data_IF_816321569010
#
_entry.id   IF_816321569010
#
_cell.length_a   1.000
_cell.length_b   1.000
_cell.length_c   1.000
_cell.angle_alpha   90.00
_cell.angle_beta   90.00
_cell.angle_gamma   90.00
#
_symmetry.space_group_name_H-M   'P 1'
#
loop_
_entity.id
_entity.type
_entity.pdbx_description
1 polymer ?
#
# COMPACT_ATOMS: atom_id res chain seq x y z
N UNK A 1 17.68 -11.62 49.94
CA UNK A 1 18.87 -12.48 49.96
C UNK A 1 18.12 -13.82 50.55
N UNK A 2 18.22 -14.20 49.46
CA UNK A 2 19.10 -16.21 49.15
C UNK A 2 19.41 -16.92 48.02
N UNK A 3 20.15 -17.57 47.74
CA UNK A 3 20.43 -18.40 46.25
C UNK A 3 19.87 -19.83 46.38
N UNK A 4 20.00 -20.50 45.48
CA UNK A 4 20.33 -21.95 45.04
C UNK A 4 18.52 -22.14 44.44
N UNK A 5 18.50 -23.28 43.66
CA UNK A 5 19.57 -24.28 42.95
C UNK A 5 20.16 -23.98 41.92
N UNK A 6 21.32 -24.45 41.80
CA UNK A 6 21.42 -25.69 40.17
C UNK A 6 20.92 -27.23 40.08
N UNK A 7 20.68 -27.65 38.35
CA UNK A 7 21.23 -28.34 38.51
C UNK A 7 21.64 -28.54 36.44
N UNK A 8 22.55 -28.63 36.34
CA UNK A 8 23.25 -29.67 35.35
C UNK A 8 23.01 -30.82 34.40
N UNK A 9 22.30 -30.67 33.31
CA UNK A 9 22.77 -32.13 32.89
C UNK A 9 22.91 -31.76 31.09
N UNK A 10 24.72 -32.16 31.14
CA UNK A 10 25.10 -32.23 29.55
C UNK A 10 25.32 -33.83 29.64
N UNK A 11 25.29 -33.94 28.26
CA UNK A 11 25.77 -35.23 27.29
C UNK A 11 25.91 -34.70 25.68
N UNK A 12 26.89 -35.73 25.09
CA UNK A 12 27.64 -35.70 24.35
C UNK A 12 28.15 -36.91 24.01
N UNK A 13 28.24 -37.55 22.25
CA UNK A 13 28.76 -36.68 21.49
C UNK A 13 27.23 -36.67 19.81
N UNK A 14 27.38 -37.19 19.02
CA UNK A 14 27.84 -37.54 17.72
C UNK A 14 27.78 -36.41 16.61
N UNK A 15 29.02 -36.47 15.91
CA UNK A 15 28.61 -35.27 14.78
C UNK A 15 28.43 -36.49 13.55
N UNK A 16 27.61 -36.20 11.97
CA UNK A 16 27.48 -37.02 11.15
C UNK A 16 26.73 -36.29 9.82
N UNK A 17 27.66 -35.64 8.87
CA UNK A 17 27.43 -35.68 7.60
C UNK A 17 28.57 -36.28 6.25
N UNK A 18 28.10 -36.65 5.26
CA UNK A 18 27.06 -35.84 4.71
C UNK A 18 26.09 -36.34 3.61
N UNK A 19 25.29 -36.37 2.96
CA UNK A 19 24.80 -37.19 1.80
C UNK A 19 23.50 -36.50 1.19
N UNK A 20 23.49 -35.90 -0.38
CA UNK A 20 22.15 -36.05 -0.81
C UNK A 20 22.03 -37.97 -1.84
N UNK A 21 21.11 -38.46 -2.34
CA UNK A 21 19.51 -37.78 -2.54
C UNK A 21 18.61 -39.29 -2.84
N UNK A 22 17.56 -38.93 -4.10
CA UNK A 22 16.16 -38.43 -3.53
C UNK A 22 14.97 -39.55 -3.59
N UNK A 23 13.97 -39.11 -4.19
CA UNK A 23 12.72 -39.81 -4.24
C UNK A 23 11.59 -40.55 -3.43
N UNK A 24 10.95 -40.00 -2.98
CA UNK A 24 9.68 -40.36 -3.09
C UNK A 24 8.96 -41.28 -2.46
N UNK A 25 7.39 -41.09 -1.90
CA UNK A 25 6.02 -41.90 -1.69
C UNK A 25 5.98 -42.64 0.08
N UNK A 26 5.39 -42.11 0.59
CA UNK A 26 4.05 -42.98 1.05
C UNK A 26 3.25 -41.85 1.92
N UNK A 27 1.82 -41.59 1.62
CA UNK A 27 0.35 -41.61 2.89
C UNK A 27 1.02 -41.90 3.93
N UNK A 28 0.56 -40.43 4.34
CA UNK A 28 -0.16 -40.41 5.95
C UNK A 28 -1.45 -39.15 5.61
N UNK A 29 -2.36 -39.41 6.43
CA UNK A 29 -3.98 -38.68 6.50
C UNK A 29 -3.28 -36.98 7.52
N UNK A 30 -4.01 -36.47 6.66
CA UNK A 30 -4.01 -34.70 7.23
C UNK A 30 -4.47 -34.69 8.61
N UNK A 31 -3.64 -34.14 9.36
CA UNK A 31 -3.47 -33.68 10.88
C UNK A 31 -4.66 -32.52 10.98
N UNK A 32 -5.59 -32.77 11.82
CA UNK A 32 -6.20 -32.09 12.20
C UNK A 32 -5.70 -30.56 13.14
N UNK A 33 -5.59 -29.98 12.29
CA UNK A 33 -5.10 -28.34 13.42
C UNK A 33 -6.05 -27.42 13.12
N UNK A 34 -6.68 -27.05 14.50
CA UNK A 34 -7.89 -26.02 14.90
C UNK A 34 -7.42 -24.92 14.28
N UNK A 35 -8.61 -24.19 14.25
CA UNK A 35 -8.54 -22.81 13.49
C UNK A 35 -8.40 -21.72 14.53
N UNK A 36 -6.93 -20.95 14.26
CA UNK A 36 -7.26 -20.02 14.75
C UNK A 36 -7.13 -18.68 14.60
N UNK A 37 -8.84 -18.74 15.31
CA UNK A 37 -10.04 -17.80 15.12
C UNK A 37 -8.91 -15.96 14.76
N UNK A 38 -8.39 -15.39 13.42
CA UNK A 38 -7.86 -14.21 13.07
C UNK A 38 -8.84 -13.33 12.39
N UNK A 39 -9.84 -13.48 12.07
CA UNK A 39 -11.02 -12.65 11.10
C UNK A 39 -12.06 -11.99 11.63
N UNK A 40 -11.83 -11.03 12.94
CA UNK A 40 -12.66 -10.05 13.19
C UNK A 40 -12.66 -8.73 13.28
N UNK A 41 -11.72 -7.92 13.05
CA UNK A 41 -11.17 -6.41 13.12
C UNK A 41 -11.21 -5.74 11.87
N UNK A 42 -10.44 -6.53 10.97
CA UNK A 42 -10.44 -5.65 9.25
C UNK A 42 -12.07 -5.84 8.51
N UNK A 43 -12.95 -6.54 8.79
CA UNK A 43 -14.12 -5.80 7.97
C UNK A 43 -15.37 -5.38 8.55
N UNK A 44 -14.63 -4.84 10.01
CA UNK A 44 -15.63 -4.04 10.77
C UNK A 44 -15.22 -2.45 10.27
N UNK A 45 -13.72 -2.40 10.18
CA UNK A 45 -13.44 -0.85 9.87
C UNK A 45 -13.83 -0.25 8.45
N UNK A 46 -13.50 -1.43 7.70
CA UNK A 46 -14.31 -1.00 5.94
C UNK A 46 -15.64 -0.49 6.24
N UNK A 47 -16.40 -0.31 7.16
CA UNK A 47 -18.08 -0.15 7.01
C UNK A 47 -18.05 0.89 8.36
N UNK A 48 -17.34 1.65 8.90
CA UNK A 48 -17.11 2.50 10.16
C UNK A 48 -17.99 3.78 9.22
N UNK A 49 -18.81 5.02 9.03
CA UNK A 49 -19.11 6.03 9.11
C UNK A 49 -17.75 6.87 8.67
N UNK A 50 -16.33 6.58 9.79
CA UNK A 50 -15.80 7.84 9.43
C UNK A 50 -14.78 7.23 8.04
N UNK A 51 -14.59 5.63 7.97
CA UNK A 51 -13.84 4.73 6.73
C UNK A 51 -14.71 5.58 5.47
N UNK A 52 -16.02 5.74 4.86
CA UNK A 52 -17.06 6.29 4.31
C UNK A 52 -16.50 7.95 4.19
N UNK A 53 -16.46 7.92 5.35
CA UNK A 53 -16.42 10.04 5.02
C UNK A 53 -14.91 10.42 4.30
N UNK A 54 -13.53 9.29 5.27
CA UNK A 54 -12.54 9.71 4.46
C UNK A 54 -12.26 9.09 3.40
N UNK A 55 -12.90 7.62 2.51
CA UNK A 55 -13.55 7.70 1.33
C UNK A 55 -13.64 8.50 -0.15
N UNK A 56 -14.59 9.28 0.34
CA UNK A 56 -15.75 10.11 -0.06
C UNK A 56 -14.84 11.80 -0.61
N UNK A 57 -14.36 11.73 0.83
CA UNK A 57 -13.30 12.95 0.82
C UNK A 57 -11.90 12.93 -0.13
N UNK A 58 -11.29 11.79 -0.09
CA UNK A 58 -9.98 11.36 -0.90
C UNK A 58 -10.65 11.08 -2.49
N UNK A 59 -11.26 10.42 -2.19
CA UNK A 59 -12.26 10.78 -4.04
C UNK A 59 -12.50 11.88 -4.57
N UNK A 60 -13.40 12.90 -4.26
CA UNK A 60 -13.74 14.06 -4.85
C UNK A 60 -12.10 15.15 -4.52
N UNK A 61 -11.27 14.50 -3.48
CA UNK A 61 -10.20 15.91 -3.95
C UNK A 61 -9.19 15.34 -4.81
N UNK A 62 -9.10 13.65 -5.19
CA UNK A 62 -8.66 13.38 -6.01
C UNK A 62 -9.00 13.62 -7.36
N UNK A 63 -9.99 13.64 -7.75
CA UNK A 63 -10.68 14.36 -8.76
C UNK A 63 -10.19 15.58 -9.10
N UNK A 64 -10.43 16.27 -7.97
CA UNK A 64 -9.85 17.64 -8.26
C UNK A 64 -8.63 18.30 -8.44
N UNK A 65 -8.01 17.39 -7.77
CA UNK A 65 -6.63 17.52 -8.49
C UNK A 65 -6.08 16.93 -9.49
N UNK A 66 -6.18 15.46 -9.97
CA UNK A 66 -5.81 14.67 -11.05
C UNK A 66 -6.49 14.85 -12.18
N UNK A 67 -8.22 15.21 -12.32
CA UNK A 67 -8.64 14.97 -13.29
C UNK A 67 -8.57 16.14 -14.59
N UNK A 68 -7.90 16.75 -14.17
CA UNK A 68 -7.15 17.80 -15.46
C UNK A 68 -5.68 17.34 -15.98
N UNK A 69 -4.93 16.32 -15.64
CA UNK A 69 -3.50 15.38 -16.70
C UNK A 69 -4.54 13.76 -16.66
N UNK A 70 -5.07 13.39 -16.10
CA UNK A 70 -5.69 12.07 -15.95
C UNK A 70 -7.15 11.55 -16.52
N UNK A 71 -7.09 10.44 -17.36
CA UNK A 71 -8.38 9.44 -16.68
C UNK A 71 -8.38 8.63 -15.59
N UNK A 72 -9.58 9.40 -14.62
CA UNK A 72 -9.04 8.40 -13.36
C UNK A 72 -10.70 6.81 -13.15
N UNK A 73 -9.83 6.15 -12.99
CA UNK A 73 -10.51 4.67 -13.68
C UNK A 73 -11.13 3.83 -12.34
N UNK A 74 -10.32 4.71 -10.92
CA UNK A 74 -10.57 3.94 -9.28
C UNK A 74 -9.86 4.22 -8.93
N UNK A 75 -10.65 4.04 -7.08
CA UNK A 75 -10.06 4.49 -6.01
C UNK A 75 -10.17 3.39 -5.35
N UNK A 76 -9.11 3.52 -4.06
CA UNK A 76 -9.36 1.84 -3.17
C UNK A 76 -8.30 2.59 -1.69
N UNK A 77 -9.19 1.92 -0.64
CA UNK A 77 -8.00 2.31 0.44
C UNK A 77 -7.80 1.23 0.89
N UNK A 78 -6.61 0.83 1.69
CA UNK A 78 -5.91 -0.48 2.31
C UNK A 78 -5.32 0.08 3.79
N UNK A 79 -5.07 -0.88 4.52
CA UNK A 79 -4.52 -0.99 5.76
C UNK A 79 -4.96 0.11 7.00
N UNK A 80 -6.30 0.31 6.78
CA UNK A 80 -6.83 1.68 7.33
C UNK A 80 -7.11 0.91 8.99
N UNK A 81 -6.80 1.56 9.70
CA UNK A 81 -6.67 1.86 10.93
C UNK A 81 -7.19 2.97 11.76
N UNK A 82 -7.67 3.30 12.43
CA UNK A 82 -8.59 4.13 13.22
C UNK A 82 -8.35 4.01 14.67
N UNK A 83 -8.70 5.40 15.31
CA UNK A 83 -8.00 5.83 16.28
C UNK A 83 -9.11 7.14 17.31
N UNK A 84 -9.73 6.49 18.11
CA UNK A 84 -9.93 8.05 18.82
C UNK A 84 -9.09 8.70 20.31
N UNK A 85 -8.45 10.02 19.08
CA UNK A 85 -7.35 10.78 20.11
C UNK A 85 -8.15 12.12 20.36
N UNK A 86 -8.05 12.43 21.73
CA UNK A 86 -8.49 13.85 22.19
C UNK A 86 -10.27 14.14 22.08
N UNK A 87 -10.87 13.27 21.52
CA UNK A 87 -12.41 13.67 20.89
C UNK A 87 -12.24 13.82 19.43
N UNK A 88 -10.97 13.07 18.39
CA UNK A 88 -11.11 13.01 17.45
C UNK A 88 -10.86 11.77 16.85
N UNK A 89 -11.03 11.50 15.32
CA UNK A 89 -10.84 10.40 15.17
C UNK A 89 -9.46 10.47 14.11
N UNK A 90 -8.48 10.08 14.45
CA UNK A 90 -7.39 9.65 13.22
C UNK A 90 -7.26 8.18 12.89
N UNK A 91 -7.02 8.53 11.79
CA UNK A 91 -6.67 7.42 10.68
C UNK A 91 -5.66 7.14 10.01
N UNK A 92 -4.92 6.17 9.84
CA UNK A 92 -4.19 6.09 8.96
C UNK A 92 -4.64 4.77 8.27
N UNK A 93 -3.95 5.14 6.37
CA UNK A 93 -4.26 4.39 5.68
C UNK A 93 -3.75 4.13 4.27
N UNK A 94 -3.14 2.93 3.32
CA UNK A 94 -2.74 3.40 1.78
C UNK A 94 -3.67 3.93 1.40
N UNK A 95 -3.56 4.37 -0.29
CA UNK A 95 -4.89 5.18 -0.52
C UNK A 95 -4.34 4.71 -2.18
N UNK A 96 -5.18 4.24 -2.75
CA UNK A 96 -4.73 4.13 -4.55
C UNK A 96 -5.57 4.82 -5.54
N UNK A 97 -4.97 5.41 -6.39
CA UNK A 97 -6.23 6.07 -7.57
C UNK A 97 -5.45 5.15 -8.78
N UNK A 98 -6.06 4.36 -9.18
CA UNK A 98 -6.18 3.99 -10.89
C UNK A 98 -6.63 4.99 -11.38
N UNK A 99 -5.20 4.96 -12.90
CA UNK A 99 -5.29 5.99 -13.74
C UNK A 99 -4.56 5.94 -14.99
N UNK A 100 -5.55 6.24 -16.31
CA UNK A 100 -4.39 6.18 -17.58
C UNK A 100 -4.31 7.96 -18.00
N UNK A 101 -3.40 8.03 -18.69
CA UNK A 101 -3.38 9.32 -19.96
C UNK A 101 -4.59 9.45 -20.32
N UNK A 102 -5.07 10.40 -21.17
CA UNK A 102 -6.44 10.52 -21.67
C UNK A 102 -6.04 9.86 -23.20
N UNK A 103 -6.93 9.30 -24.06
CA UNK A 103 -6.74 8.86 -25.00
C UNK A 103 -6.26 9.64 -26.20
N UNK A 104 -5.39 9.54 -26.18
CA UNK A 104 -4.07 10.55 -27.53
C UNK A 104 -3.27 9.43 -28.32
N UNK A 105 -2.84 9.43 -29.51
CA UNK A 105 -1.91 8.78 -30.28
C UNK A 105 -0.89 9.48 -29.61
N UNK A 106 0.04 8.47 -29.47
CA UNK A 106 1.60 8.05 -28.67
C UNK A 106 2.42 9.40 -29.23
N UNK A 107 2.22 8.83 -30.62
CA UNK A 107 3.33 9.78 -31.72
C UNK A 107 3.22 11.05 -31.42
N UNK A 108 2.04 11.76 -31.04
CA UNK A 108 1.98 13.40 -30.65
C UNK A 108 2.42 13.40 -29.13
N UNK A 109 2.79 12.74 -28.81
CA UNK A 109 3.45 13.08 -27.25
C UNK A 109 5.09 13.54 -27.91
N UNK A 110 5.60 14.41 -26.99
CA UNK A 110 7.15 15.30 -27.60
C UNK A 110 8.11 14.18 -27.40
N UNK A 111 8.39 13.38 -26.57
CA UNK A 111 9.42 12.56 -25.80
C UNK A 111 9.18 10.81 -27.18
N UNK A 112 8.11 10.72 -26.99
CA UNK A 112 7.82 9.08 -27.68
C UNK A 112 8.12 9.77 -29.59
N UNK A 113 7.56 10.96 -29.82
CA UNK A 113 8.25 11.44 -30.90
C UNK A 113 9.44 11.53 -31.22
N UNK A 114 10.04 12.13 -30.27
CA UNK A 114 11.95 12.48 -30.33
C UNK A 114 12.08 10.68 -30.29
N UNK A 115 11.89 9.79 -29.10
CA UNK A 115 12.27 8.50 -29.43
C UNK A 115 12.33 7.71 -30.07
N UNK A 116 11.14 8.22 -31.30
CA UNK A 116 10.76 7.22 -32.93
C UNK A 116 11.02 8.18 -34.04
N UNK A 117 11.54 9.49 -33.73
CA UNK A 117 12.83 10.43 -35.05
C UNK A 117 14.62 9.64 -35.04
N UNK A 118 14.90 9.29 -33.90
CA UNK A 118 15.88 8.79 -33.05
C UNK A 118 16.17 7.24 -33.77
N UNK A 119 15.43 6.42 -33.70
CA UNK A 119 15.19 5.36 -33.85
C UNK A 119 15.49 4.53 -32.46
N UNK A 120 15.11 4.68 -31.54
CA UNK A 120 15.41 4.43 -30.10
C UNK A 120 15.20 3.00 -29.93
N UNK A 121 15.50 2.00 -29.87
CA UNK A 121 15.04 0.90 -29.32
C UNK A 121 13.85 0.30 -28.40
N UNK A 122 13.28 1.80 -27.37
CA UNK A 122 12.48 1.79 -26.61
C UNK A 122 11.31 2.26 -26.57
N UNK A 123 11.25 3.02 -27.75
CA UNK A 123 10.20 4.04 -28.59
C UNK A 123 9.06 2.73 -28.41
N UNK A 124 8.73 1.10 -29.36
CA UNK A 124 7.98 0.50 -28.71
C UNK A 124 7.17 0.41 -27.26
N UNK A 125 8.59 0.41 -26.55
CA UNK A 125 7.96 0.17 -25.02
C UNK A 125 7.08 1.55 -24.44
N UNK A 126 7.24 2.96 -25.03
CA UNK A 126 7.24 4.26 -24.46
C UNK A 126 5.84 4.59 -25.12
N UNK A 127 5.59 4.00 -26.16
CA UNK A 127 4.49 4.27 -27.19
C UNK A 127 3.45 3.16 -26.45
N UNK A 128 3.53 1.89 -26.35
CA UNK A 128 2.47 0.64 -25.35
C UNK A 128 2.26 1.06 -23.98
N UNK A 129 3.40 1.78 -23.30
CA UNK A 129 3.09 1.96 -21.66
C UNK A 129 2.88 3.58 -22.20
N UNK A 130 2.11 4.23 -22.57
CA UNK A 130 1.51 5.44 -22.79
C UNK A 130 0.39 5.42 -22.46
N UNK A 131 -0.71 4.61 -22.85
CA UNK A 131 -2.12 4.40 -22.63
C UNK A 131 -2.73 3.55 -21.50
N UNK A 132 -1.39 2.59 -21.17
CA UNK A 132 -1.98 1.50 -19.96
C UNK A 132 -2.11 2.33 -18.61
N UNK A 133 -2.59 1.40 -17.77
CA UNK A 133 -3.19 1.69 -16.67
C UNK A 133 -2.42 2.13 -16.01
N UNK A 134 -1.91 2.92 -14.49
CA UNK A 134 -0.97 3.24 -14.09
C UNK A 134 -1.67 3.26 -12.45
N UNK A 135 -0.94 3.06 -11.64
CA UNK A 135 -1.21 3.56 -10.10
C UNK A 135 -0.74 4.78 -9.35
N UNK A 136 -0.94 5.68 -8.72
CA UNK A 136 -1.07 6.14 -7.81
C UNK A 136 -1.26 5.64 -6.68
N UNK A 137 0.35 5.48 -5.67
CA UNK A 137 -0.04 4.98 -4.29
C UNK A 137 0.85 6.21 -3.14
N UNK A 138 0.06 6.02 -2.25
CA UNK A 138 -0.12 6.88 -1.08
C UNK A 138 -0.16 6.24 0.15
N UNK A 139 0.65 6.50 1.18
CA UNK A 139 0.71 6.31 3.09
C UNK A 139 0.06 7.68 3.67
N UNK A 140 -0.97 7.82 3.84
CA UNK A 140 -1.61 8.80 4.32
C UNK A 140 -2.22 8.86 6.10
N UNK A 141 -2.53 10.04 6.50
CA UNK A 141 -3.32 9.76 7.52
C UNK A 141 -4.31 11.18 7.36
N UNK A 142 -5.82 10.43 7.71
CA UNK A 142 -6.81 11.73 7.92
C UNK A 142 -7.29 11.88 9.69
N UNK A 143 -7.80 13.13 9.86
CA UNK A 143 -8.16 13.53 10.96
C UNK A 143 -9.50 14.30 10.93
N UNK A 144 -10.46 13.47 11.54
CA UNK A 144 -11.70 13.93 11.44
C UNK A 144 -11.77 14.91 12.51
N UNK A 145 -12.31 16.27 12.87
CA UNK A 145 -12.58 17.08 13.54
C UNK A 145 -14.02 17.18 14.22
N UNK A 146 -14.94 17.19 12.94
CA UNK A 146 -16.40 16.83 13.14
C UNK A 146 -16.58 16.41 11.71
N UNK A 147 -17.95 16.10 11.57
CA UNK A 147 -18.46 15.34 10.35
C UNK A 147 -18.32 15.93 8.83
N UNK A 148 -18.08 17.28 9.16
CA UNK A 148 -17.63 17.85 7.65
C UNK A 148 -16.63 18.35 7.48
N UNK A 149 -15.68 18.23 8.25
CA UNK A 149 -13.86 18.26 8.35
C UNK A 149 -12.79 16.97 8.31
N UNK A 150 -12.56 16.91 7.41
CA UNK A 150 -11.13 16.06 6.86
C UNK A 150 -10.06 16.60 6.41
N UNK A 151 -8.78 16.64 7.62
CA UNK A 151 -7.40 17.33 7.69
C UNK A 151 -6.60 15.60 7.09
N UNK A 152 -6.20 16.19 5.66
CA UNK A 152 -4.84 15.16 5.64
C UNK A 152 -3.91 15.33 6.30
N UNK A 153 -2.71 14.24 5.86
CA UNK A 153 -1.20 14.71 5.84
C UNK A 153 -0.47 13.53 5.80
N UNK A 154 0.86 13.29 5.34
CA UNK A 154 1.82 12.44 5.24
C UNK A 154 3.21 12.36 5.93
N UNK A 155 3.58 11.29 5.60
CA UNK A 155 5.05 11.11 6.59
C UNK A 155 5.94 11.55 5.63
N UNK A 156 6.50 12.29 5.81
CA UNK A 156 7.43 13.59 5.15
C UNK A 156 9.25 13.03 5.72
N UNK A 157 8.99 12.02 6.69
CA UNK A 157 10.32 11.59 7.17
C UNK A 157 10.67 9.84 6.94
N UNK A 158 12.04 9.56 6.46
CA UNK A 158 12.38 8.27 5.72
C UNK A 158 12.66 7.27 7.00
N UNK A 159 12.76 7.89 8.08
CA UNK A 159 12.84 7.18 9.00
C UNK A 159 12.14 7.32 10.66
N UNK A 160 11.01 6.72 10.91
CA UNK A 160 9.95 7.42 12.20
C UNK A 160 8.52 7.70 11.74
N UNK A 161 8.31 8.62 11.91
CA UNK A 161 6.49 9.60 12.02
C UNK A 161 7.17 11.29 11.70
N UNK A 162 6.63 11.77 10.79
CA UNK A 162 6.54 12.94 10.87
C UNK A 162 5.29 13.60 9.66
N UNK A 163 4.35 13.81 10.48
CA UNK A 163 2.81 13.95 9.97
C UNK A 163 2.80 15.28 9.81
N UNK A 164 3.29 16.02 7.80
CA UNK A 164 2.63 17.31 7.80
C UNK A 164 1.74 17.15 6.76
N UNK A 165 0.65 18.17 7.36
CA UNK A 165 -0.74 18.98 6.42
C UNK A 165 -0.35 18.88 4.84
N UNK A 166 -1.11 17.91 4.35
CA UNK A 166 -0.98 17.92 2.73
C UNK A 166 -2.42 18.58 1.94
N UNK A 167 -2.73 18.69 0.33
CA UNK A 167 -4.17 18.55 -0.27
C UNK A 167 -3.54 17.44 -1.28
N UNK A 168 -4.40 16.91 -2.07
CA UNK A 168 -4.24 16.15 -3.16
C UNK A 168 -3.25 16.96 -4.28
N UNK A 169 -3.45 18.17 -4.38
CA UNK A 169 -3.11 18.75 -5.07
C UNK A 169 -1.04 19.36 -5.20
N UNK A 170 -0.86 18.77 -3.62
CA UNK A 170 0.58 19.08 -3.05
C UNK A 170 1.54 17.87 -3.85
N UNK A 171 0.73 16.89 -5.12
CA UNK A 171 1.51 15.03 -5.39
C UNK A 171 1.53 16.28 -6.50
N UNK A 172 1.12 16.85 -7.61
CA UNK A 172 1.33 17.62 -8.62
C UNK A 172 2.77 18.08 -8.85
N UNK A 173 3.58 17.84 -9.61
CA UNK A 173 4.61 18.55 -9.84
C UNK A 173 4.37 20.10 -10.74
N UNK A 174 4.62 21.11 -10.28
CA UNK A 174 4.30 22.38 -10.86
C UNK A 174 5.29 22.45 -12.29
N UNK A 175 5.36 23.62 -12.90
CA UNK A 175 5.83 23.74 -14.04
C UNK A 175 6.69 24.82 -13.84
#
# INVERSE_FOLDING_TARGET
>A
MKKALIVCFALVVVAGLPGCSPEQAANQSPVTISEGKGTSQVEEAQNSPEYNQIFNYMKEESKKAFSAHYELLGFELSDYQESNVAGKVEATFGYKVMYKNFDKDPDTVAYIKEAKEKGDPHYQQLHDEYLQQKEMNFQLKAVIENADSVTLYTNVNPKGIQWEKVVMSDFILEK
#
